data_IF_355879162637
#
_entry.id   IF_355879162637
#
_cell.length_a   1.000
_cell.length_b   1.000
_cell.length_c   1.000
_cell.angle_alpha   90.00
_cell.angle_beta   90.00
_cell.angle_gamma   90.00
#
_symmetry.space_group_name_H-M   'P 1'
#
loop_
_entity.id
_entity.type
_entity.pdbx_description
1 polymer ?
#
# COMPACT_ATOMS: atom_id res chain seq x y z
N UNK A 1 15.85 -21.19 33.84
CA UNK A 1 15.74 -22.01 32.53
C UNK A 1 15.76 -20.84 31.48
N UNK A 2 17.13 -21.03 30.91
CA UNK A 2 16.93 -19.52 29.66
C UNK A 2 16.18 -20.34 28.37
N UNK A 3 15.67 -19.53 27.95
CA UNK A 3 14.74 -19.54 26.56
C UNK A 3 15.68 -19.48 25.10
N UNK A 4 15.41 -20.70 25.02
CA UNK A 4 16.43 -21.07 23.88
C UNK A 4 15.47 -20.71 22.70
N UNK A 5 16.06 -20.30 21.31
CA UNK A 5 15.36 -19.89 20.06
C UNK A 5 14.22 -20.74 19.58
N UNK A 6 15.18 -22.22 19.57
CA UNK A 6 13.97 -23.40 19.38
C UNK A 6 12.69 -23.60 20.30
N UNK A 7 12.69 -23.06 21.71
CA UNK A 7 11.19 -22.81 22.41
C UNK A 7 10.37 -21.70 22.02
N UNK A 8 10.69 -20.73 21.06
CA UNK A 8 10.25 -20.21 20.44
C UNK A 8 9.19 -20.38 19.28
N UNK A 9 7.53 -20.10 19.66
CA UNK A 9 7.07 -20.79 17.76
C UNK A 9 6.23 -19.31 17.64
N UNK A 10 6.59 -18.96 16.89
CA UNK A 10 5.59 -17.90 15.96
C UNK A 10 4.31 -18.36 14.91
N UNK A 11 3.70 -17.52 14.97
CA UNK A 11 2.76 -17.48 14.03
C UNK A 11 3.40 -17.73 12.69
N UNK A 12 3.38 -18.42 11.73
CA UNK A 12 4.42 -18.70 10.76
C UNK A 12 4.01 -17.42 9.14
N UNK A 13 5.05 -16.60 9.15
CA UNK A 13 5.48 -16.00 8.42
C UNK A 13 4.39 -15.98 7.10
N UNK A 14 3.84 -15.37 6.18
CA UNK A 14 3.08 -15.11 5.10
C UNK A 14 4.55 -15.73 4.04
N UNK A 15 3.95 -15.86 2.67
CA UNK A 15 5.24 -16.43 1.68
C UNK A 15 6.01 -15.17 0.94
N UNK A 16 5.34 -14.00 1.36
CA UNK A 16 5.87 -12.71 0.58
C UNK A 16 6.87 -12.22 1.90
N UNK A 17 6.93 -12.94 2.82
CA UNK A 17 8.46 -12.57 3.81
C UNK A 17 9.13 -13.43 3.43
N UNK A 18 10.45 -13.01 3.12
CA UNK A 18 11.77 -13.90 3.19
C UNK A 18 12.76 -14.05 4.15
N UNK A 19 12.62 -13.14 5.05
CA UNK A 19 13.39 -12.97 6.61
C UNK A 19 13.30 -13.65 7.15
N UNK A 20 13.91 -14.50 8.25
CA UNK A 20 13.66 -15.18 9.58
C UNK A 20 13.52 -14.27 10.21
N UNK A 21 12.08 -14.12 10.33
CA UNK A 21 11.63 -13.04 11.42
C UNK A 21 12.26 -13.39 12.56
N UNK A 22 12.22 -14.79 13.37
CA UNK A 22 12.17 -15.68 14.18
C UNK A 22 13.68 -15.62 14.83
N UNK A 23 14.44 -15.70 13.92
CA UNK A 23 15.92 -15.90 13.71
C UNK A 23 16.39 -14.42 14.14
N UNK A 24 16.27 -13.37 13.27
CA UNK A 24 16.65 -11.88 13.53
C UNK A 24 15.67 -11.30 15.05
N UNK A 25 14.33 -11.55 15.61
CA UNK A 25 13.97 -11.30 16.68
C UNK A 25 15.02 -11.67 17.63
N UNK A 26 15.19 -12.79 17.85
CA UNK A 26 15.82 -13.67 18.77
C UNK A 26 17.46 -12.88 18.91
N UNK A 27 18.13 -12.89 18.05
CA UNK A 27 19.53 -12.08 17.65
C UNK A 27 19.48 -10.54 18.24
N UNK A 28 18.40 -9.97 17.89
CA UNK A 28 18.40 -8.29 17.82
C UNK A 28 18.06 -7.96 19.27
N UNK A 29 16.65 -8.54 19.79
CA UNK A 29 16.46 -8.66 21.03
C UNK A 29 17.24 -9.25 22.09
N UNK A 30 18.13 -9.69 22.08
CA UNK A 30 18.92 -10.31 23.11
C UNK A 30 18.33 -11.50 23.88
N UNK A 31 17.26 -12.18 22.87
CA UNK A 31 16.04 -13.00 23.84
C UNK A 31 16.76 -14.67 24.28
N UNK A 32 18.09 -15.08 23.44
CA UNK A 32 18.27 -16.11 23.74
C UNK A 32 19.27 -16.19 25.22
N UNK A 33 19.08 -14.86 25.98
CA UNK A 33 19.92 -14.75 27.43
C UNK A 33 18.79 -15.08 28.20
N UNK A 34 17.24 -14.56 27.95
CA UNK A 34 15.79 -14.65 28.82
C UNK A 34 15.81 -15.60 29.36
N UNK A 35 15.22 -15.64 30.80
CA UNK A 35 14.94 -16.66 31.77
C UNK A 35 13.26 -16.67 31.58
N UNK A 36 12.91 -18.00 30.85
CA UNK A 36 11.44 -17.80 31.18
C UNK A 36 11.06 -17.86 32.68
N UNK A 37 11.63 -17.69 33.79
CA UNK A 37 11.21 -17.70 35.40
C UNK A 37 11.28 -16.01 35.49
N UNK A 38 11.80 -15.21 34.75
CA UNK A 38 11.42 -13.63 34.38
C UNK A 38 9.85 -13.26 34.44
N UNK A 39 9.44 -12.79 35.61
CA UNK A 39 7.91 -12.30 35.15
C UNK A 39 8.11 -11.01 34.26
N UNK A 40 8.31 -10.50 33.57
CA UNK A 40 8.52 -9.51 32.61
C UNK A 40 8.91 -10.55 31.04
N UNK A 41 9.08 -12.08 31.05
CA UNK A 41 9.82 -12.24 29.89
C UNK A 41 8.86 -12.47 29.08
N UNK A 42 7.61 -12.09 29.31
CA UNK A 42 6.60 -12.65 28.05
C UNK A 42 6.25 -10.48 27.46
N UNK A 43 6.74 -9.79 28.42
CA UNK A 43 6.99 -8.24 27.65
C UNK A 43 7.82 -7.92 27.05
N UNK A 44 9.09 -8.66 27.33
CA UNK A 44 10.12 -8.60 26.79
C UNK A 44 10.38 -9.38 25.13
N UNK A 45 9.86 -10.31 25.18
CA UNK A 45 9.77 -10.59 24.08
C UNK A 45 8.15 -10.20 23.26
N UNK A 46 7.91 -9.91 23.67
CA UNK A 46 6.33 -8.41 22.64
C UNK A 46 7.23 -8.07 22.53
N UNK A 47 7.48 -6.58 23.01
CA UNK A 47 8.39 -5.85 22.60
C UNK A 47 9.77 -5.74 21.88
N UNK A 48 10.00 -6.74 21.60
CA UNK A 48 11.22 -7.59 20.66
C UNK A 48 10.20 -8.41 19.35
N UNK A 49 9.31 -8.47 19.53
CA UNK A 49 8.92 -8.69 18.06
C UNK A 49 7.91 -7.34 17.81
N UNK A 50 7.38 -6.56 18.17
CA UNK A 50 6.94 -5.25 17.93
C UNK A 50 8.01 -4.40 17.07
N UNK A 51 9.36 -4.47 17.88
CA UNK A 51 10.27 -3.95 17.10
C UNK A 51 10.58 -4.44 15.09
N UNK A 52 10.11 -5.38 14.75
CA UNK A 52 10.46 -5.86 13.89
C UNK A 52 9.57 -5.36 12.76
N UNK A 53 10.59 -5.13 11.36
CA UNK A 53 9.92 -4.30 10.61
C UNK A 53 9.03 -4.85 9.72
N UNK A 54 8.94 -6.39 9.68
CA UNK A 54 7.35 -7.20 9.11
C UNK A 54 6.67 -7.34 10.19
N UNK A 55 6.67 -7.00 11.35
CA UNK A 55 5.34 -7.41 12.62
C UNK A 55 5.11 -6.30 12.44
N UNK A 56 3.41 -6.38 12.19
CA UNK A 56 2.46 -4.83 12.11
C UNK A 56 2.09 -5.31 13.69
N UNK A 57 1.46 -6.29 14.41
CA UNK A 57 0.97 -6.05 16.20
C UNK A 57 1.84 -7.55 16.21
N UNK A 58 2.06 -7.78 17.76
CA UNK A 58 2.00 -8.93 18.57
C UNK A 58 0.67 -8.78 19.48
N UNK A 59 -0.35 -10.15 19.16
CA UNK A 59 -1.62 -10.21 18.86
C UNK A 59 -1.90 -10.88 20.50
N UNK A 60 -0.77 -11.42 21.21
CA UNK A 60 -0.46 -12.41 22.10
C UNK A 60 0.92 -13.38 22.70
N UNK A 61 1.80 -12.84 23.08
CA UNK A 61 2.40 -14.07 24.29
C UNK A 61 2.22 -14.74 24.97
N UNK A 62 2.25 -16.03 25.23
CA UNK A 62 1.83 -17.50 25.87
C UNK A 62 3.07 -18.06 26.15
N UNK A 63 3.33 -18.15 27.51
CA UNK A 63 4.47 -19.29 27.77
C UNK A 63 3.26 -20.71 28.13
N UNK A 64 4.36 -21.73 27.83
CA UNK A 64 3.94 -22.99 27.56
C UNK A 64 4.46 -24.07 28.24
N UNK A 65 3.99 -25.21 28.81
CA UNK A 65 4.59 -25.86 29.56
C UNK A 65 5.53 -27.44 28.71
N UNK A 66 6.60 -27.58 29.08
CA UNK A 66 7.79 -27.46 29.87
C UNK A 66 8.41 -26.10 28.80
N UNK A 67 9.09 -24.99 29.06
CA UNK A 67 9.76 -24.00 29.13
C UNK A 67 9.23 -23.77 27.61
N UNK A 68 8.64 -23.59 26.56
CA UNK A 68 7.99 -23.25 25.55
C UNK A 68 7.34 -21.55 25.55
N UNK A 69 7.69 -20.74 24.53
CA UNK A 69 6.64 -19.73 24.16
C UNK A 69 5.75 -19.25 22.88
N UNK A 70 5.06 -19.39 23.01
CA UNK A 70 3.97 -19.14 21.62
C UNK A 70 3.79 -17.43 21.74
N UNK A 71 4.06 -17.49 20.24
CA UNK A 71 4.12 -15.32 19.89
C UNK A 71 2.52 -15.81 18.94
N UNK A 72 1.74 -15.34 18.98
CA UNK A 72 0.69 -14.77 17.90
C UNK A 72 1.16 -13.39 17.34
N UNK A 73 1.27 -13.63 15.88
CA UNK A 73 1.71 -12.06 15.51
C UNK A 73 0.60 -11.51 14.14
N UNK A 74 0.99 -10.72 14.06
CA UNK A 74 -0.01 -10.16 12.72
C UNK A 74 1.33 -9.43 11.67
N UNK A 75 1.38 -9.67 10.73
CA UNK A 75 2.31 -9.43 9.49
C UNK A 75 1.40 -8.39 9.22
N UNK A 76 2.61 -7.36 8.65
CA UNK A 76 2.53 -6.03 7.62
C UNK A 76 2.65 -7.42 6.32
N UNK A 77 1.48 -6.50 5.53
CA UNK A 77 1.22 -7.10 4.27
C UNK A 77 1.33 -5.81 3.16
N UNK A 78 2.25 -6.09 2.16
CA UNK A 78 2.84 -5.38 1.33
C UNK A 78 1.28 -4.88 0.24
N UNK A 79 0.91 -3.22 0.23
CA UNK A 79 -0.38 -3.16 -0.40
C UNK A 79 0.15 -2.43 -1.91
N UNK A 80 1.48 -1.52 -1.69
CA UNK A 80 1.10 -0.57 -3.01
C UNK A 80 3.13 -0.08 -2.99
N UNK A 81 3.77 0.50 -4.05
CA UNK A 81 4.88 0.54 -4.26
C UNK A 81 5.13 2.14 -4.42
N UNK A 82 5.95 2.80 -3.73
CA UNK A 82 6.45 3.89 -3.92
C UNK A 82 7.25 4.58 -5.08
N UNK A 83 6.66 4.85 -5.76
CA UNK A 83 7.95 5.59 -6.97
C UNK A 83 8.89 6.57 -6.57
N UNK A 84 10.32 5.85 -6.70
CA UNK A 84 11.39 7.11 -6.37
C UNK A 84 12.59 7.54 -7.33
N UNK A 85 13.31 8.31 -7.53
CA UNK A 85 14.25 8.66 -8.87
C UNK A 85 14.89 7.45 -9.55
N UNK A 86 15.36 6.05 -8.50
CA UNK A 86 16.11 4.97 -8.62
C UNK A 86 14.94 3.79 -8.51
N UNK A 87 13.99 3.60 -8.44
CA UNK A 87 13.02 2.43 -8.38
C UNK A 87 11.78 2.39 -7.35
N UNK A 88 11.57 1.56 -6.41
CA UNK A 88 10.24 1.63 -5.61
C UNK A 88 10.34 0.87 -4.60
N UNK A 89 9.67 1.48 -3.42
CA UNK A 89 9.68 1.27 -2.02
C UNK A 89 8.58 0.67 -1.84
N UNK A 90 8.53 -0.32 -1.23
CA UNK A 90 7.01 -1.37 -0.58
C UNK A 90 6.48 -0.56 0.63
N UNK A 91 5.64 -0.29 0.47
CA UNK A 91 4.60 -0.14 1.56
C UNK A 91 3.20 -0.83 2.21
N UNK A 92 3.13 -0.86 3.36
CA UNK A 92 1.77 -1.42 3.65
C UNK A 92 0.65 -0.86 3.76
N UNK A 93 -0.22 -1.02 4.02
CA UNK A 93 -1.87 0.05 4.41
C UNK A 93 -1.79 0.68 5.29
N UNK A 94 -0.49 0.90 6.00
CA UNK A 94 -0.93 1.72 6.62
C UNK A 94 0.40 2.96 6.51
N UNK A 95 1.22 2.53 5.45
CA UNK A 95 2.09 3.80 4.56
C UNK A 95 3.25 3.79 5.06
N UNK A 96 3.29 2.17 6.17
CA UNK A 96 4.85 2.26 6.96
C UNK A 96 5.51 1.27 5.76
N UNK A 97 6.70 1.93 5.49
CA UNK A 97 8.20 1.09 4.81
C UNK A 97 8.13 0.06 5.09
N UNK A 98 8.19 -0.78 3.94
CA UNK A 98 8.90 -2.41 4.20
C UNK A 98 10.21 -2.77 4.25
N UNK A 99 11.02 -3.51 4.01
CA UNK A 99 12.00 -3.69 3.59
C UNK A 99 12.15 -3.92 1.97
N UNK A 100 12.81 -3.29 1.39
CA UNK A 100 12.73 -2.59 -0.19
C UNK A 100 13.93 -4.27 -0.94
N UNK A 101 14.76 -4.76 0.04
CA UNK A 101 15.85 -5.72 -0.67
C UNK A 101 15.15 -6.89 -0.54
N UNK A 102 13.24 -7.50 0.01
CA UNK A 102 13.07 -7.80 -0.40
C UNK A 102 11.50 -8.10 -1.29
N UNK A 103 11.72 -7.55 -2.47
CA UNK A 103 11.27 -7.47 -3.80
C UNK A 103 12.09 -7.41 -4.82
N UNK A 104 11.98 -8.10 -5.91
CA UNK A 104 12.52 -8.00 -6.97
C UNK A 104 11.85 -7.37 -7.80
N UNK A 105 11.92 -6.81 -8.96
CA UNK A 105 11.63 -6.00 -9.89
C UNK A 105 10.32 -6.56 -10.35
N UNK A 106 10.77 -7.76 -10.93
CA UNK A 106 9.14 -8.79 -10.96
C UNK A 106 8.30 -8.37 -10.43
N UNK A 107 8.32 -8.17 -9.02
CA UNK A 107 7.70 -8.61 -8.08
C UNK A 107 6.61 -7.03 -7.53
N UNK A 108 7.86 -6.15 -7.96
CA UNK A 108 7.17 -4.78 -7.90
C UNK A 108 6.00 -4.66 -8.78
N UNK A 109 5.94 -4.66 -10.05
CA UNK A 109 4.93 -4.71 -11.51
C UNK A 109 3.54 -5.35 -11.01
N UNK A 110 3.61 -6.05 -9.81
CA UNK A 110 2.81 -6.96 -9.33
C UNK A 110 1.84 -6.17 -8.61
N UNK A 111 2.14 -5.08 -8.42
CA UNK A 111 1.54 -4.06 -7.20
C UNK A 111 1.17 -2.41 -7.90
N UNK A 112 0.17 -1.69 -7.15
CA UNK A 112 -0.20 -0.55 -7.71
C UNK A 112 1.22 0.28 -7.05
N UNK A 113 1.14 1.13 -8.03
CA UNK A 113 2.42 2.20 -7.82
C UNK A 113 1.90 3.56 -7.41
N UNK A 114 2.28 4.29 -6.54
CA UNK A 114 1.49 5.63 -6.05
C UNK A 114 3.29 6.44 -6.25
N UNK A 115 2.87 7.60 -7.06
CA UNK A 115 3.66 8.25 -7.74
C UNK A 115 3.18 10.09 -6.95
N UNK A 116 4.10 11.10 -7.08
CA UNK A 116 4.13 12.24 -6.75
C UNK A 116 4.41 12.70 -5.19
N UNK A 117 4.81 11.46 -4.48
CA UNK A 117 5.05 11.57 -2.89
C UNK A 117 6.34 12.40 -2.72
N UNK A 118 7.01 12.61 -1.67
CA UNK A 118 8.47 12.67 -1.29
C UNK A 118 8.93 11.61 -1.36
N UNK A 119 10.15 11.40 -2.11
CA UNK A 119 10.73 10.40 -2.84
C UNK A 119 12.10 10.34 -1.28
N UNK A 120 12.04 10.73 -0.30
CA UNK A 120 12.52 10.53 0.65
C UNK A 120 11.88 10.05 1.89
N UNK A 121 11.87 9.35 2.87
CA UNK A 121 11.08 8.62 3.98
C UNK A 121 11.60 9.40 5.14
N UNK A 122 10.18 9.30 6.31
CA UNK A 122 10.91 10.53 7.11
C UNK A 122 11.66 9.65 8.60
N UNK A 123 11.87 8.34 8.23
CA UNK A 123 12.10 7.76 8.91
C UNK A 123 12.80 6.33 8.33
N UNK A 124 13.77 5.36 8.68
CA UNK A 124 14.01 4.21 8.86
C UNK A 124 12.69 3.36 8.08
N UNK A 125 13.52 1.61 7.61
CA UNK A 125 12.37 0.99 8.01
C UNK A 125 11.63 0.22 8.59
N UNK A 126 10.56 0.13 8.51
CA UNK A 126 9.18 -0.64 9.84
C UNK A 126 8.86 0.53 10.55
N UNK A 127 9.19 2.26 9.59
CA UNK A 127 8.04 2.90 10.05
C UNK A 127 7.29 3.71 9.49
N UNK A 128 6.65 4.38 9.53
CA UNK A 128 5.41 5.45 8.96
C UNK A 128 6.28 6.13 7.52
N UNK A 129 6.09 6.03 6.60
CA UNK A 129 6.68 6.82 5.48
C UNK A 129 6.92 8.15 5.49
N UNK A 130 5.82 9.10 6.26
CA UNK A 130 6.03 10.12 6.82
C UNK A 130 5.27 11.44 5.57
N UNK A 131 4.80 11.02 4.93
CA UNK A 131 4.02 11.74 3.21
C UNK A 131 2.51 11.22 3.39
N UNK A 132 1.68 11.85 3.60
CA UNK A 132 0.33 12.11 3.63
C UNK A 132 -0.19 11.14 2.29
N UNK A 133 0.75 11.78 1.14
CA UNK A 133 0.07 11.37 -0.16
C UNK A 133 0.53 9.51 -0.37
N UNK A 134 1.59 9.05 0.60
CA UNK A 134 2.36 7.43 0.71
C UNK A 134 0.93 6.67 1.97
N UNK A 135 0.41 7.42 2.37
CA UNK A 135 -0.26 6.99 3.54
C UNK A 135 -1.51 7.11 2.74
N UNK A 136 -2.60 8.08 2.09
CA UNK A 136 -3.20 8.15 1.35
C UNK A 136 -3.57 7.34 0.21
N UNK A 137 -2.52 7.42 -0.55
CA UNK A 137 -2.65 6.74 -1.63
C UNK A 137 -2.32 4.86 -1.68
N UNK A 138 -1.80 4.44 -0.25
CA UNK A 138 -2.20 3.20 0.70
C UNK A 138 -3.56 3.01 0.65
N UNK A 139 -4.18 3.85 1.93
CA UNK A 139 -5.71 3.35 1.74
C UNK A 139 -6.37 3.22 0.15
N UNK A 140 -6.31 4.19 -0.93
CA UNK A 140 -6.44 3.46 -1.99
C UNK A 140 -6.13 2.68 -2.04
N UNK A 141 -5.08 1.97 -2.18
CA UNK A 141 -4.59 0.57 -2.87
C UNK A 141 -5.41 -0.73 -1.92
N UNK A 142 -5.56 -0.17 -0.79
CA UNK A 142 -6.72 -1.18 0.19
C UNK A 142 -7.93 -1.04 -0.43
N UNK A 143 -8.52 0.79 -1.03
CA UNK A 143 -9.63 0.19 -1.32
C UNK A 143 -10.11 -0.68 -2.80
N UNK A 144 -8.82 -0.80 -3.59
CA UNK A 144 -9.04 -1.07 -4.64
C UNK A 144 -8.75 -2.44 -4.89
N UNK A 145 -8.47 -3.27 -3.43
CA UNK A 145 -7.70 -4.42 -3.12
C UNK A 145 -7.39 -5.82 -4.53
N UNK A 146 -8.23 -6.59 -4.77
CA UNK A 146 -8.40 -7.45 -5.62
C UNK A 146 -8.77 -7.13 -6.95
N UNK A 147 -9.68 -5.77 -6.96
CA UNK A 147 -10.53 -5.29 -8.08
C UNK A 147 -9.33 -4.54 -9.06
N UNK A 148 -8.09 -3.87 -8.62
CA UNK A 148 -7.60 -2.94 -9.65
C UNK A 148 -6.64 -4.11 -10.72
N UNK A 149 -6.64 -5.26 -10.64
CA UNK A 149 -6.22 -5.84 -12.06
C UNK A 149 -7.10 -6.07 -12.99
N UNK A 150 -8.01 -6.39 -12.23
CA UNK A 150 -9.21 -6.99 -13.25
C UNK A 150 -9.74 -5.60 -13.64
N UNK A 151 -10.13 -4.32 -13.27
CA UNK A 151 -9.86 -3.14 -13.96
C UNK A 151 -8.45 -2.68 -14.71
N UNK A 152 -7.52 -2.85 -14.81
CA UNK A 152 -6.68 -3.12 -15.81
C UNK A 152 -5.76 -1.66 -15.01
N UNK A 153 -6.01 -1.23 -13.90
CA UNK A 153 -5.28 0.04 -13.22
C UNK A 153 -3.90 -0.52 -12.69
N UNK A 154 -2.47 0.73 -12.96
CA UNK A 154 -1.28 0.23 -12.42
C UNK A 154 -0.69 1.74 -11.23
N UNK A 155 -1.41 2.78 -11.71
CA UNK A 155 -0.47 4.07 -10.79
C UNK A 155 -1.46 4.37 -10.38
N UNK A 156 -1.26 5.12 -8.97
CA UNK A 156 -1.73 5.67 -8.36
C UNK A 156 -1.59 7.30 -8.50
N UNK A 157 -1.59 8.54 -8.61
CA UNK A 157 -0.86 9.61 -8.83
C UNK A 157 -1.60 10.67 -7.67
N UNK A 158 -0.55 11.02 -6.88
CA UNK A 158 -1.05 12.19 -6.10
C UNK A 158 -0.36 13.75 -6.88
N UNK A 159 -2.03 14.43 -7.33
CA UNK A 159 -1.69 15.82 -7.97
C UNK A 159 -0.76 16.90 -7.27
N UNK A 160 -0.23 17.60 -8.15
CA UNK A 160 1.19 18.53 -7.60
C UNK A 160 0.53 19.56 -7.66
N UNK A 161 -0.99 19.86 -7.27
CA UNK A 161 -1.54 21.07 -7.00
C UNK A 161 -0.72 21.58 -5.69
N UNK A 162 -0.24 23.14 -5.68
CA UNK A 162 0.26 23.43 -4.37
C UNK A 162 -0.77 23.71 -4.03
N UNK A 163 -0.98 22.50 -2.99
CA UNK A 163 -2.15 23.15 -1.81
C UNK A 163 -1.72 24.39 -0.89
N UNK A 164 -3.21 25.07 -1.38
CA UNK A 164 -2.28 26.86 -0.66
C UNK A 164 -2.01 26.59 0.92
N UNK A 165 -2.27 25.58 1.71
CA UNK A 165 -1.97 24.80 2.83
C UNK A 165 -1.52 23.57 3.04
N UNK A 166 -0.48 23.32 3.74
CA UNK A 166 -0.31 21.79 4.10
C UNK A 166 -1.26 21.05 4.33
N UNK A 167 -2.11 21.54 4.67
CA UNK A 167 -2.85 20.82 5.98
C UNK A 167 -4.64 20.50 4.74
N UNK A 168 -4.32 20.69 3.38
CA UNK A 168 -5.55 20.14 2.78
C UNK A 168 -4.95 18.86 2.34
N UNK A 169 -6.23 17.88 2.50
CA UNK A 169 -5.92 16.00 1.63
C UNK A 169 -5.41 16.52 0.70
N UNK A 170 -4.70 15.69 -0.03
CA UNK A 170 -4.42 15.36 -1.64
C UNK A 170 -5.42 14.62 -2.06
N UNK A 171 -5.50 15.07 -3.33
CA UNK A 171 -6.34 14.51 -4.33
C UNK A 171 -5.57 13.79 -5.57
N UNK A 172 -5.85 12.55 -5.74
CA UNK A 172 -5.40 11.50 -6.56
C UNK A 172 -5.90 11.44 -7.82
N UNK A 173 -5.04 11.05 -8.68
CA UNK A 173 -5.81 9.95 -9.95
C UNK A 173 -5.34 8.60 -9.86
N UNK A 174 -6.60 7.85 -11.14
CA UNK A 174 -5.60 6.55 -10.78
C UNK A 174 -5.71 6.22 -12.68
N UNK A 175 -4.48 5.56 -12.57
CA UNK A 175 -4.57 5.49 -14.00
C UNK A 175 -4.07 3.54 -14.64
N UNK A 176 -4.60 3.92 -15.87
CA UNK A 176 -4.98 2.22 -16.24
C UNK A 176 -3.47 2.13 -17.13
N UNK A 177 -3.13 0.20 -17.46
CA UNK A 177 -1.77 0.41 -17.97
C UNK A 177 -2.16 1.02 -19.50
N UNK A 178 -2.97 1.39 -20.08
CA UNK A 178 -2.99 2.15 -21.20
C UNK A 178 -3.16 3.68 -21.24
N UNK A 179 -3.59 4.46 -19.55
CA UNK A 179 -3.03 5.57 -19.58
C UNK A 179 -4.53 6.16 -19.24
N UNK A 180 -5.71 5.54 -19.26
CA UNK A 180 -6.98 5.86 -19.31
C UNK A 180 -6.51 6.53 -17.75
N UNK A 181 -7.20 8.06 -17.41
CA UNK A 181 -6.76 8.79 -16.49
C UNK A 181 -8.44 8.78 -15.54
N UNK A 182 -8.34 8.37 -14.48
CA UNK A 182 -9.52 8.31 -13.83
C UNK A 182 -9.55 9.32 -12.52
N UNK A 183 -10.20 10.44 -12.22
CA UNK A 183 -10.15 11.42 -11.72
C UNK A 183 -10.75 10.83 -10.55
N UNK A 184 -9.57 10.14 -9.00
CA UNK A 184 -10.32 9.77 -8.04
C UNK A 184 -10.59 10.68 -6.72
N UNK A 185 -10.05 11.22 -6.73
CA UNK A 185 -9.94 12.76 -6.02
C UNK A 185 -9.74 12.50 -4.31
N UNK A 186 -10.53 12.43 -3.15
CA UNK A 186 -9.62 12.38 -1.74
C UNK A 186 -9.76 10.69 -1.82
N UNK A 187 -8.94 10.09 -0.57
CA UNK A 187 -9.09 8.59 -0.33
C UNK A 187 -10.01 8.29 0.89
N UNK A 188 -9.91 7.35 0.89
CA UNK A 188 -11.37 6.94 1.66
C UNK A 188 -11.47 7.40 3.36
N UNK A 189 -12.46 8.55 3.93
CA UNK A 189 -12.16 8.56 4.95
C UNK A 189 -11.69 9.91 4.74
N UNK A 190 -11.88 10.65 3.64
CA UNK A 190 -11.17 11.97 3.51
C UNK A 190 -11.96 13.07 2.69
N UNK A 191 -12.98 12.01 1.99
CA UNK A 191 -14.13 12.39 0.99
C UNK A 191 -14.54 13.85 0.98
N UNK A 192 -14.73 14.74 0.05
CA UNK A 192 -15.23 16.45 0.11
C UNK A 192 -17.08 16.16 0.41
N UNK A 193 -17.70 16.84 1.30
CA UNK A 193 -19.20 16.77 1.17
C UNK A 193 -19.47 16.57 -0.65
N UNK A 194 -20.07 15.64 -0.56
CA UNK A 194 -21.24 15.82 -1.82
C UNK A 194 -20.35 14.52 -2.81
N UNK A 195 -18.84 14.35 -2.26
CA UNK A 195 -17.98 13.17 -3.39
C UNK A 195 -18.52 12.11 -3.14
N UNK A 196 -18.24 11.07 -3.70
CA UNK A 196 -18.67 9.55 -3.50
C UNK A 196 -17.63 9.06 -2.95
N UNK A 197 -18.35 7.80 -1.82
CA UNK A 197 -16.87 6.63 -1.13
C UNK A 197 -16.17 6.35 -1.88
N UNK A 198 -15.52 5.54 -1.94
CA UNK A 198 -14.30 5.01 -2.25
C UNK A 198 -15.17 3.89 -2.56
N UNK A 199 -15.91 2.84 -2.10
CA UNK A 199 -16.96 1.90 -2.47
C UNK A 199 -17.86 2.28 -3.47
N UNK A 200 -18.28 3.47 -3.53
CA UNK A 200 -19.74 3.98 -4.47
C UNK A 200 -18.24 4.06 -5.97
N UNK A 201 -17.45 4.46 -5.75
CA UNK A 201 -16.48 4.94 -7.12
C UNK A 201 -16.23 3.29 -7.95
N UNK A 202 -15.85 2.59 -6.71
CA UNK A 202 -15.52 1.27 -7.26
C UNK A 202 -16.60 0.87 -7.55
N UNK A 203 -17.50 0.67 -6.83
CA UNK A 203 -18.62 -0.25 -7.76
C UNK A 203 -19.43 0.43 -9.14
N UNK A 204 -19.18 1.78 -9.21
CA UNK A 204 -19.61 2.60 -10.78
C UNK A 204 -18.41 1.87 -11.33
N UNK A 205 -16.70 1.85 -11.33
CA UNK A 205 -16.34 1.43 -12.36
C UNK A 205 -16.49 -0.29 -12.73
N UNK A 206 -17.13 -0.92 -11.71
CA UNK A 206 -17.55 -2.35 -11.98
C UNK A 206 -18.43 -2.06 -12.83
N UNK A 207 -19.46 -1.51 -12.63
CA UNK A 207 -21.06 -1.56 -13.57
C UNK A 207 -20.42 -0.68 -15.00
N UNK A 208 -19.31 0.16 -15.02
CA UNK A 208 -18.85 0.60 -16.36
C UNK A 208 -18.10 -0.29 -17.30
N UNK A 209 -17.44 -1.30 -16.50
CA UNK A 209 -16.41 -2.52 -16.95
C UNK A 209 -17.55 -3.50 -17.90
N UNK A 210 -18.81 -3.63 -16.55
CA UNK A 210 -19.88 -4.75 -17.08
C UNK A 210 -20.53 -4.02 -18.29
N UNK A 211 -21.06 -2.83 -18.66
CA UNK A 211 -21.61 -2.10 -19.51
C UNK A 211 -20.66 -2.28 -21.05
N UNK A 212 -19.13 -1.65 -20.76
CA UNK A 212 -18.51 -1.61 -21.90
C UNK A 212 -17.45 -2.19 -22.08
N UNK A 213 -17.12 -3.40 -21.25
CA UNK A 213 -16.04 -4.62 -21.10
C UNK A 213 -14.70 -4.10 -20.60
N UNK A 214 -14.19 -2.93 -21.13
CA UNK A 214 -13.35 -2.73 -20.15
C UNK A 214 -12.57 -1.22 -20.42
N UNK A 215 -12.27 -0.63 -19.38
CA UNK A 215 -11.53 0.35 -19.23
C UNK A 215 -10.26 0.54 -19.95
N UNK A 216 -9.69 0.05 -20.88
CA UNK A 216 -8.61 0.48 -21.85
C UNK A 216 -9.15 -0.24 -23.09
N UNK A 217 -10.26 -0.19 -23.50
CA UNK A 217 -10.94 -0.64 -24.71
C UNK A 217 -10.54 0.86 -25.73
N UNK A 218 -10.70 0.21 -27.22
CA UNK A 218 -10.87 1.31 -28.24
C UNK A 218 -11.49 2.75 -27.76
N UNK A 219 -12.71 2.51 -27.48
CA UNK A 219 -14.03 3.27 -27.33
C UNK A 219 -14.07 3.41 -26.37
N UNK A 220 -12.73 3.56 -25.04
CA UNK A 220 -12.88 3.53 -24.13
C UNK A 220 -13.14 5.15 -23.62
N UNK A 221 -13.09 5.66 -22.11
CA UNK A 221 -13.10 6.65 -21.75
C UNK A 221 -11.23 7.37 -22.41
N UNK A 222 -11.53 8.76 -22.48
CA UNK A 222 -10.32 9.38 -22.16
C UNK A 222 -9.35 9.56 -21.29
N UNK A 223 -10.27 9.91 -20.48
CA UNK A 223 -10.93 10.46 -19.13
C UNK A 223 -12.00 10.22 -18.36
N UNK A 224 -12.20 9.80 -17.02
CA UNK A 224 -13.59 9.50 -16.31
C UNK A 224 -13.45 10.25 -14.95
N UNK A 225 -14.05 11.34 -14.62
CA UNK A 225 -14.34 11.99 -13.43
C UNK A 225 -15.02 11.57 -12.30
N UNK A 226 -14.70 10.52 -11.33
CA UNK A 226 -15.60 9.39 -10.22
C UNK A 226 -15.91 10.77 -8.86
N UNK A 227 -15.25 11.69 -9.17
CA UNK A 227 -15.54 12.91 -8.07
C UNK A 227 -17.07 13.15 -8.33
N UNK A 228 -17.48 13.56 -9.54
CA UNK A 228 -18.87 13.61 -9.99
C UNK A 228 -19.74 12.91 -11.00
N UNK A 229 -20.35 11.86 -11.00
CA UNK A 229 -20.70 11.09 -11.61
C UNK A 229 -21.63 11.82 -12.40
N UNK A 230 -21.82 12.98 -13.51
CA UNK A 230 -22.77 13.56 -14.62
C UNK A 230 -22.75 13.40 -15.70
N UNK A 231 -22.18 12.02 -16.06
CA UNK A 231 -22.53 11.87 -17.81
C UNK A 231 -21.23 12.14 -19.00
N UNK A 232 -20.34 13.24 -18.02
CA UNK A 232 -19.47 13.40 -19.32
C UNK A 232 -18.40 13.02 -19.46
N UNK A 233 -18.27 11.66 -19.72
CA UNK A 233 -17.48 11.13 -20.48
C UNK A 233 -16.77 11.70 -21.57
N UNK A 234 -15.18 12.07 -21.77
CA UNK A 234 -14.66 12.37 -22.73
C UNK A 234 -14.46 11.59 -23.41
N UNK A 235 -15.03 11.08 -25.19
CA UNK A 235 -14.52 10.16 -25.86
C UNK A 235 -12.81 10.51 -26.73
N UNK A 236 -12.04 9.09 -26.86
CA UNK A 236 -10.88 9.25 -27.60
C UNK A 236 -10.45 9.70 -28.31
N UNK A 237 -11.59 10.23 -29.25
CA UNK A 237 -11.77 10.53 -30.58
C UNK A 237 -11.51 11.54 -30.92
N UNK A 238 -11.65 12.44 -29.66
CA UNK A 238 -11.63 14.15 -29.23
C UNK A 238 -10.57 14.87 -29.87
N UNK A 239 -9.51 13.97 -29.76
CA UNK A 239 -8.16 14.89 -30.02
C UNK A 239 -7.62 15.00 -31.17
N UNK A 240 -7.89 14.39 -32.32
CA UNK A 240 -7.54 14.52 -33.48
C UNK A 240 -7.69 15.43 -34.54
N UNK A 241 -7.49 16.87 -34.27
CA UNK A 241 -7.40 17.97 -34.69
C UNK A 241 -6.50 18.08 -34.94
N UNK A 242 -5.80 17.82 -36.62
CA UNK A 242 -4.72 17.81 -37.63
C UNK A 242 -3.99 19.32 -37.38
N UNK A 243 -3.07 19.56 -37.27
CA UNK A 243 -2.12 20.40 -37.60
C UNK A 243 -2.56 20.79 -39.55
N UNK A 244 -3.05 21.65 -39.61
CA UNK A 244 -3.46 22.71 -41.02
C UNK A 244 -2.03 22.72 -41.70
N UNK A 245 -2.22 21.83 -42.43
CA UNK A 245 -0.86 21.60 -43.83
C UNK A 245 -0.81 23.59 -44.34
N UNK A 246 -0.26 24.57 -44.11
CA UNK A 246 -0.47 25.41 -44.95
C UNK A 246 0.64 25.06 -45.78
N UNK A 247 0.72 25.00 -47.37
CA UNK A 247 1.38 25.01 -48.32
C UNK A 247 1.30 26.65 -48.77
N UNK A 248 2.28 27.12 -49.43
CA UNK A 248 2.65 28.26 -49.89
C UNK A 248 2.56 29.48 -49.21
#
# INVERSE_FOLDING_TARGET
FRLSADAIEITPPPAWIRADVKAEVVRDGLLGQLSLADPEATVKIARAFEAHTWVEHVERVTKRAPARVTVDLRYRRPIAMVEVPLGYWPVDAEGVLLPVREFSEAQTVDYLHILGANPEPAGPVGTPYGDRRVEQGAVIAVALERYWKDLSLHKIVAGERPSASRLDDPEFDLFTRRGVRLMWGRAPGHERPGEPSAAQKLAKLLEYVEQHGSLDGADGPAELDLRNFSGNNVPRTANLREPATHRD
#
